data_IF_049880321607
#
_entry.id   IF_049880321607
#
_cell.length_a   1.000
_cell.length_b   1.000
_cell.length_c   1.000
_cell.angle_alpha   90.00
_cell.angle_beta   90.00
_cell.angle_gamma   90.00
#
_symmetry.space_group_name_H-M   'P 1'
#
loop_
_entity.id
_entity.type
_entity.pdbx_description
1 polymer ?
#
# COMPACT_ATOMS: atom_id res chain seq x y z
N UNK A 1 14.39 -6.19 -13.68
CA UNK A 1 14.47 -7.53 -12.91
C UNK A 1 14.97 -6.55 -11.39
N UNK A 2 13.59 -6.40 -10.56
CA UNK A 2 13.57 -5.91 -9.00
C UNK A 2 13.73 -7.09 -8.32
N UNK A 3 14.04 -7.59 -8.02
CA UNK A 3 14.08 -8.52 -6.65
C UNK A 3 14.55 -8.12 -5.50
N UNK A 4 14.83 -7.00 -4.98
CA UNK A 4 15.49 -6.01 -4.01
C UNK A 4 14.44 -4.89 -3.94
N UNK A 5 13.87 -4.56 -4.55
CA UNK A 5 12.56 -3.60 -3.63
C UNK A 5 12.40 -4.09 -2.12
N UNK A 6 12.73 -3.23 -1.26
CA UNK A 6 12.34 -3.17 0.20
C UNK A 6 11.07 -3.33 0.71
N UNK A 7 9.93 -3.42 -0.30
CA UNK A 7 8.37 -3.78 -0.28
C UNK A 7 7.81 -5.08 -0.75
N UNK A 8 8.78 -5.73 -1.48
CA UNK A 8 9.08 -7.07 -2.02
C UNK A 8 8.92 -7.93 -0.79
N UNK A 9 9.85 -7.96 0.73
CA UNK A 9 9.68 -8.64 1.49
C UNK A 9 8.54 -7.95 2.69
N UNK A 10 7.36 -7.28 2.16
CA UNK A 10 6.68 -7.16 2.87
C UNK A 10 5.43 -8.59 2.90
N UNK A 11 4.67 -8.24 4.41
CA UNK A 11 3.98 -9.21 4.38
C UNK A 11 2.42 -9.26 3.51
N UNK A 12 2.26 -7.75 3.20
CA UNK A 12 0.90 -7.13 2.67
C UNK A 12 1.15 -7.54 1.40
N UNK A 13 0.02 -7.64 0.19
CA UNK A 13 -0.02 -7.69 -0.78
C UNK A 13 -0.34 -6.00 -1.15
N UNK A 14 0.36 -5.81 -2.29
CA UNK A 14 0.53 -4.63 -2.77
C UNK A 14 -0.05 -4.61 -4.02
N UNK A 15 -1.13 -3.73 -4.40
CA UNK A 15 -1.52 -3.42 -5.92
C UNK A 15 -1.90 -2.16 -6.19
N UNK A 16 -1.56 -1.57 -7.42
CA UNK A 16 -1.50 -0.01 -7.90
C UNK A 16 -1.76 0.59 -9.17
N UNK A 17 -2.84 1.07 -9.43
CA UNK A 17 -2.71 1.76 -10.75
C UNK A 17 -2.82 3.09 -11.16
N UNK A 18 -2.29 3.69 -12.23
CA UNK A 18 -2.24 5.08 -12.56
C UNK A 18 -3.30 5.23 -13.54
N UNK A 19 -4.01 6.49 -12.90
CA UNK A 19 -5.60 6.65 -13.51
C UNK A 19 -5.38 8.72 -13.68
N UNK A 20 -4.92 9.02 -14.39
CA UNK A 20 -4.34 10.12 -15.06
C UNK A 20 -3.59 10.53 -14.47
N UNK A 21 -3.59 11.77 -13.68
CA UNK A 21 -2.49 12.41 -12.76
C UNK A 21 -2.68 11.83 -11.26
N UNK A 22 -2.94 10.62 -11.07
CA UNK A 22 -3.01 9.94 -9.84
C UNK A 22 -2.94 8.45 -9.50
N UNK A 23 -2.26 8.22 -8.72
CA UNK A 23 -2.36 6.54 -8.66
C UNK A 23 -2.75 6.24 -7.47
N UNK A 24 -3.60 5.11 -7.56
CA UNK A 24 -4.49 4.62 -6.69
C UNK A 24 -3.63 3.54 -6.08
N UNK A 25 -2.94 3.16 -5.25
CA UNK A 25 -2.44 2.18 -4.17
C UNK A 25 -3.43 1.54 -3.37
N UNK A 26 -3.04 -0.07 -3.63
CA UNK A 26 -3.94 -0.57 -2.18
C UNK A 26 -3.26 -1.28 -1.56
N UNK A 27 -3.49 -1.52 0.04
CA UNK A 27 -2.51 -2.73 0.44
C UNK A 27 -3.53 -3.66 1.40
N UNK A 28 -3.22 -4.86 1.17
CA UNK A 28 -4.16 -5.70 1.80
C UNK A 28 -3.27 -6.89 2.11
N UNK A 29 -3.96 -7.15 3.67
CA UNK A 29 -3.09 -8.03 4.82
C UNK A 29 -3.83 -9.43 4.65
N UNK A 30 -3.33 -10.45 4.08
CA UNK A 30 -3.72 -11.52 3.40
C UNK A 30 -4.81 -12.35 4.72
N UNK A 31 -4.37 -12.43 6.07
CA UNK A 31 -4.26 -12.73 7.57
C UNK A 31 -5.99 -12.65 7.40
N UNK A 32 -6.05 -11.02 7.82
CA UNK A 32 -7.59 -10.95 8.37
C UNK A 32 -8.55 -10.26 6.64
N UNK A 33 -7.56 -10.35 5.33
CA UNK A 33 -8.40 -9.77 4.46
C UNK A 33 -8.60 -8.22 4.29
N UNK A 34 -8.09 -7.86 5.63
CA UNK A 34 -8.10 -6.22 5.46
C UNK A 34 -7.50 -5.51 4.44
N UNK A 35 -8.25 -4.77 3.72
CA UNK A 35 -7.60 -3.89 2.53
C UNK A 35 -7.71 -2.03 2.95
N UNK A 36 -6.43 -1.54 2.42
CA UNK A 36 -6.83 -0.09 2.55
C UNK A 36 -6.10 0.34 0.88
N UNK A 37 -7.15 1.61 0.60
CA UNK A 37 -6.77 2.01 -0.59
C UNK A 37 -5.92 3.27 -0.37
N UNK A 38 -5.38 3.94 -0.95
CA UNK A 38 -5.22 5.21 -0.86
C UNK A 38 -5.16 5.96 -2.48
N UNK A 39 -4.82 7.50 -2.91
CA UNK A 39 -4.77 8.17 -4.15
C UNK A 39 -3.76 8.96 -3.82
N UNK A 40 -3.08 9.43 -4.69
CA UNK A 40 -1.77 10.55 -4.47
C UNK A 40 -1.49 10.71 -6.12
N UNK A 41 -1.03 12.14 -5.86
CA UNK A 41 -0.35 12.55 -7.16
C UNK A 41 0.81 11.54 -7.78
N UNK A 42 1.08 11.12 -9.06
CA UNK A 42 2.03 10.78 -9.88
C UNK A 42 3.18 10.91 -9.20
N UNK A 43 3.51 12.16 -9.24
CA UNK A 43 4.72 12.95 -9.09
C UNK A 43 5.12 12.62 -7.59
N UNK A 44 4.41 12.54 -6.85
CA UNK A 44 4.76 11.98 -5.16
C UNK A 44 5.86 10.51 -5.51
N UNK A 45 5.45 10.07 -6.38
CA UNK A 45 6.08 8.51 -6.89
C UNK A 45 5.82 7.55 -5.93
N UNK A 46 5.71 6.70 -6.74
CA UNK A 46 5.12 4.89 -6.38
C UNK A 46 5.52 4.05 -4.96
N UNK A 47 6.99 4.66 -4.65
CA UNK A 47 6.95 4.03 -3.50
C UNK A 47 7.01 4.33 -2.06
N UNK A 48 6.78 6.01 -2.31
CA UNK A 48 5.87 6.98 -1.27
C UNK A 48 4.36 6.69 -0.71
N UNK A 49 3.93 6.27 -2.08
CA UNK A 49 2.25 5.76 -2.22
C UNK A 49 2.47 4.14 -1.49
N UNK A 50 2.88 3.83 -1.67
CA UNK A 50 3.08 2.26 -1.12
C UNK A 50 3.30 2.20 0.18
N UNK A 51 4.17 2.85 0.60
CA UNK A 51 4.77 3.30 1.71
C UNK A 51 3.39 3.89 2.97
N UNK A 52 2.92 4.77 1.81
CA UNK A 52 1.80 5.45 3.15
C UNK A 52 -0.16 4.38 2.64
N UNK A 53 0.45 3.38 2.13
CA UNK A 53 -0.58 2.82 2.06
C UNK A 53 -0.20 1.65 3.46
N UNK A 54 0.66 1.13 3.43
CA UNK A 54 0.96 0.06 4.60
C UNK A 54 1.23 1.06 5.81
N UNK A 55 1.31 1.96 5.92
CA UNK A 55 1.11 2.77 7.45
C UNK A 55 -0.74 2.88 7.61
N UNK A 56 -1.47 3.13 6.81
CA UNK A 56 -2.54 3.06 6.87
C UNK A 56 -3.14 1.28 6.92
N UNK A 57 -2.66 0.89 6.20
CA UNK A 57 -3.33 -0.73 6.86
C UNK A 57 -2.75 -1.03 8.01
N UNK A 58 -1.47 -1.04 8.54
CA UNK A 58 -1.11 -1.14 10.13
C UNK A 58 -1.87 -0.42 11.16
N UNK A 59 -2.17 0.91 10.86
CA UNK A 59 -3.06 1.78 11.36
C UNK A 59 -4.52 1.16 11.78
N UNK A 60 -5.27 0.55 10.71
CA UNK A 60 -6.52 0.11 10.60
C UNK A 60 -6.66 -1.02 11.60
N UNK A 61 -5.35 -1.93 11.41
CA UNK A 61 -5.27 -3.68 11.84
C UNK A 61 -5.24 -3.09 13.48
N UNK A 62 -4.04 -2.20 13.89
CA UNK A 62 -4.23 -2.08 15.22
C UNK A 62 -5.12 -1.47 16.36
N UNK A 63 -5.82 -0.80 15.27
CA UNK A 63 -7.63 -0.28 15.37
C UNK A 63 -8.44 -1.28 15.75
N UNK A 64 -8.31 -2.43 15.29
CA UNK A 64 -9.13 -3.82 15.17
C UNK A 64 -8.86 -4.45 16.59
N UNK A 65 -7.04 -4.98 17.05
CA UNK A 65 -6.68 -5.67 17.63
C UNK A 65 -7.41 -4.68 19.43
N UNK A 66 -7.85 -3.23 19.41
CA UNK A 66 -8.24 -2.54 20.75
C UNK A 66 -9.20 -2.48 20.88
#
# INVERSE_FOLDING_TARGET
>A
MDKDSPLNNSPYLIEWRQVGHAVKVSAIDPQTTLEVSIVGDARVGLDVLKKQAIRKLNHQLNKQRN
#
